data_IF_307897280776
#
_entry.id   IF_307897280776
#
_cell.length_a   1.000
_cell.length_b   1.000
_cell.length_c   1.000
_cell.angle_alpha   90.00
_cell.angle_beta   90.00
_cell.angle_gamma   90.00
#
_symmetry.space_group_name_H-M   'P 1'
#
loop_
_entity.id
_entity.type
_entity.pdbx_description
1 polymer ?
#
# COMPACT_ATOMS: atom_id res chain seq x y z
N UNK A 1 10.47 35.96 12.75
CA UNK A 1 9.04 36.43 12.46
C UNK A 1 8.56 35.76 10.88
N UNK A 2 8.38 35.39 10.66
CA UNK A 2 8.59 34.92 9.23
C UNK A 2 6.41 34.88 9.10
N UNK A 3 6.22 36.16 8.15
CA UNK A 3 4.69 35.85 7.79
C UNK A 3 4.02 34.65 7.25
N UNK A 4 3.36 34.06 7.78
CA UNK A 4 2.43 33.53 7.12
C UNK A 4 1.70 34.12 5.76
N UNK A 5 2.06 34.01 4.54
CA UNK A 5 1.31 34.59 3.62
C UNK A 5 0.02 34.81 3.78
N UNK A 6 -1.27 35.50 4.03
CA UNK A 6 -2.41 35.52 3.75
C UNK A 6 -3.33 34.88 2.80
N UNK A 7 -3.72 34.13 2.88
CA UNK A 7 -4.89 33.18 2.25
C UNK A 7 -6.28 33.62 1.90
N UNK A 8 -6.33 34.16 0.89
CA UNK A 8 -7.58 34.87 0.98
C UNK A 8 -9.18 34.37 1.21
N UNK A 9 -9.46 34.15 2.46
CA UNK A 9 -10.30 33.92 2.50
C UNK A 9 -11.78 33.65 1.40
N UNK A 10 -11.78 34.51 0.42
CA UNK A 10 -13.22 34.22 -0.65
C UNK A 10 -12.43 34.34 -2.17
N UNK A 11 -11.43 32.79 -2.43
CA UNK A 11 -11.67 32.43 -3.44
C UNK A 11 -12.69 31.87 -4.11
N UNK A 12 -13.64 32.83 -5.20
CA UNK A 12 -14.79 32.30 -5.54
C UNK A 12 -14.32 31.19 -6.84
N UNK A 13 -15.29 29.64 -6.31
CA UNK A 13 -15.14 28.88 -7.17
C UNK A 13 -15.04 28.43 -8.59
N UNK A 14 -16.26 29.51 -9.17
CA UNK A 14 -16.19 30.07 -10.92
C UNK A 14 -15.02 30.83 -11.09
N UNK A 15 -14.22 31.73 -10.72
CA UNK A 15 -13.31 32.21 -11.03
C UNK A 15 -11.92 31.40 -11.27
N UNK A 16 -11.82 31.03 -9.86
CA UNK A 16 -10.99 29.78 -10.10
C UNK A 16 -10.98 28.56 -11.09
N UNK A 17 -12.19 28.51 -11.40
CA UNK A 17 -12.51 27.13 -12.72
C UNK A 17 -12.13 27.91 -14.06
N UNK A 18 -12.27 29.10 -14.24
CA UNK A 18 -12.20 29.88 -15.20
C UNK A 18 -10.47 30.29 -15.63
N UNK A 19 -10.19 30.50 -14.59
CA UNK A 19 -8.60 31.26 -14.40
C UNK A 19 -7.66 29.45 -14.80
N UNK A 20 -8.29 28.42 -13.83
CA UNK A 20 -7.71 26.79 -14.17
C UNK A 20 -7.61 26.97 -16.04
N UNK A 21 -8.98 26.96 -16.56
CA UNK A 21 -9.05 26.46 -17.99
C UNK A 21 -8.44 27.40 -18.92
N UNK A 22 -8.19 28.60 -18.34
CA UNK A 22 -7.27 29.92 -19.39
C UNK A 22 -6.09 29.48 -19.25
N UNK A 23 -5.57 28.82 -18.66
CA UNK A 23 -4.25 28.94 -18.68
C UNK A 23 -3.05 27.93 -20.09
N UNK A 24 -1.96 27.86 -20.42
CA UNK A 24 -1.40 26.94 -21.35
C UNK A 24 -2.13 25.57 -20.74
N UNK A 25 -1.98 24.34 -22.27
CA UNK A 25 -2.45 23.31 -21.49
C UNK A 25 -0.88 22.44 -20.88
N UNK A 26 0.08 23.09 -20.95
CA UNK A 26 1.49 22.33 -20.06
C UNK A 26 1.64 22.89 -18.54
N UNK A 27 1.03 24.00 -18.55
CA UNK A 27 0.78 24.89 -16.87
C UNK A 27 -0.13 24.18 -16.56
N UNK A 28 -1.20 23.55 -17.32
CA UNK A 28 -2.77 23.17 -16.42
C UNK A 28 -2.64 21.92 -16.11
N UNK A 29 -1.78 21.37 -16.82
CA UNK A 29 -1.44 19.52 -16.78
C UNK A 29 -0.23 20.28 -15.79
N UNK A 30 0.57 20.61 -15.02
CA UNK A 30 1.83 21.01 -13.85
C UNK A 30 0.51 21.11 -12.81
N UNK A 31 -0.22 22.28 -13.16
CA UNK A 31 -1.22 22.58 -11.45
C UNK A 31 -2.43 21.57 -11.45
N UNK A 32 -2.56 20.52 -12.60
CA UNK A 32 -3.89 20.13 -11.98
C UNK A 32 -3.36 18.24 -11.34
N UNK A 33 -1.71 18.20 -11.64
CA UNK A 33 -0.59 17.38 -11.09
C UNK A 33 -0.47 17.60 -9.90
N UNK A 34 -0.51 19.18 -9.23
CA UNK A 34 -0.45 19.25 -7.86
C UNK A 34 -1.39 19.35 -7.53
N UNK A 35 -2.53 19.17 -8.02
CA UNK A 35 -4.13 19.09 -7.28
C UNK A 35 -4.71 17.80 -7.18
N UNK A 36 -3.93 16.63 -8.22
CA UNK A 36 -3.90 15.75 -8.07
C UNK A 36 -4.11 14.91 -6.56
N UNK A 37 -4.82 15.37 -5.54
CA UNK A 37 -5.14 14.12 -4.71
C UNK A 37 -5.77 12.85 -5.69
N UNK A 38 -4.55 12.47 -6.41
CA UNK A 38 -5.47 10.99 -6.57
C UNK A 38 -5.34 10.19 -5.28
N UNK A 39 -6.46 9.51 -5.15
CA UNK A 39 -6.58 8.68 -4.09
C UNK A 39 -5.70 7.62 -4.10
N UNK A 40 -4.73 7.92 -4.05
CA UNK A 40 -3.74 7.18 -3.81
C UNK A 40 -3.74 6.30 -2.18
N UNK A 41 -4.12 5.06 -2.65
CA UNK A 41 -4.66 3.71 -1.34
C UNK A 41 -2.79 3.58 -0.80
N UNK A 42 -3.33 4.04 0.24
CA UNK A 42 -1.35 4.22 0.89
C UNK A 42 -1.33 2.58 1.07
N UNK A 43 -0.13 2.03 -0.07
CA UNK A 43 0.29 0.76 0.42
C UNK A 43 1.20 0.85 0.29
N UNK A 44 1.77 0.13 2.28
CA UNK A 44 3.16 -0.44 2.38
C UNK A 44 3.76 -0.98 1.76
N UNK A 45 5.12 -1.40 1.42
CA UNK A 45 5.97 -2.02 0.50
C UNK A 45 5.57 -3.75 1.39
N UNK A 46 6.02 -5.08 0.85
CA UNK A 46 6.22 -6.25 0.96
C UNK A 46 7.31 -6.38 2.62
N UNK A 47 6.34 -6.38 3.70
CA UNK A 47 6.83 -6.33 5.02
C UNK A 47 6.64 -8.54 5.29
N UNK A 48 7.13 -8.84 5.41
CA UNK A 48 7.26 -10.15 6.14
C UNK A 48 6.64 -10.60 7.16
N UNK A 49 7.45 -9.64 8.08
CA UNK A 49 7.34 -9.27 9.70
C UNK A 49 5.78 -8.02 9.91
N UNK A 50 4.47 -8.77 9.89
CA UNK A 50 3.13 -7.31 10.38
C UNK A 50 3.96 -6.42 12.10
N UNK A 51 4.34 -7.50 12.64
CA UNK A 51 5.24 -6.39 13.97
C UNK A 51 6.30 -5.57 13.69
N UNK A 52 7.27 -6.05 12.62
CA UNK A 52 7.78 -4.54 11.99
C UNK A 52 7.70 -3.87 11.76
N UNK A 53 6.23 -3.76 10.40
CA UNK A 53 5.69 -2.74 10.56
C UNK A 53 5.03 -2.08 11.46
N UNK A 54 4.07 -2.27 12.05
CA UNK A 54 4.16 -1.99 13.65
C UNK A 54 5.22 -1.12 14.04
N UNK A 55 6.11 -1.76 14.65
CA UNK A 55 7.30 -1.13 15.24
C UNK A 55 8.06 0.22 14.28
N UNK A 56 8.15 -0.52 13.35
CA UNK A 56 8.81 1.14 12.58
C UNK A 56 7.54 2.50 12.58
N UNK A 57 6.31 2.15 12.62
CA UNK A 57 5.01 3.36 12.56
C UNK A 57 5.44 3.93 13.60
N UNK A 58 5.41 2.88 15.18
CA UNK A 58 5.43 3.70 16.63
C UNK A 58 6.63 4.13 16.56
N UNK A 59 7.99 3.68 15.94
CA UNK A 59 9.06 4.50 16.48
C UNK A 59 9.31 5.93 15.58
N UNK A 60 8.60 6.05 13.96
CA UNK A 60 8.95 7.15 13.36
C UNK A 60 7.77 8.18 14.31
N UNK A 61 6.72 7.38 14.66
CA UNK A 61 5.57 8.27 15.20
C UNK A 61 6.05 9.30 16.57
N UNK A 62 6.91 8.03 17.08
CA UNK A 62 7.00 8.98 18.70
C UNK A 62 8.83 9.67 18.65
N UNK A 63 9.72 9.33 17.59
CA UNK A 63 10.94 10.38 17.29
C UNK A 63 10.59 11.08 16.15
N UNK A 64 9.67 11.36 15.38
CA UNK A 64 9.28 12.06 14.09
C UNK A 64 9.70 12.20 13.00
N UNK A 65 10.99 12.37 12.68
CA UNK A 65 12.23 12.25 11.90
C UNK A 65 13.70 11.36 12.33
N UNK A 66 13.57 10.33 11.46
CA UNK A 66 14.65 9.05 11.96
C UNK A 66 15.14 8.93 10.81
N UNK A 67 16.88 8.12 10.92
CA UNK A 67 17.73 8.01 10.08
C UNK A 67 17.34 6.49 9.19
N UNK A 68 17.70 5.81 8.49
CA UNK A 68 17.03 4.43 8.19
C UNK A 68 18.21 3.44 8.57
N UNK A 69 19.51 4.00 9.47
CA UNK A 69 20.47 3.29 10.31
C UNK A 69 20.07 3.42 11.74
N UNK A 70 19.26 4.82 12.04
CA UNK A 70 18.68 4.18 13.42
C UNK A 70 16.95 3.67 13.40
N UNK A 71 16.13 3.17 12.41
CA UNK A 71 15.14 2.82 11.89
C UNK A 71 15.63 0.86 12.14
N UNK A 72 16.98 0.37 11.31
CA UNK A 72 17.87 -0.45 11.52
C UNK A 72 17.54 -1.00 12.80
N UNK A 73 18.24 -0.38 13.28
CA UNK A 73 18.93 -0.59 14.99
C UNK A 73 17.85 -0.30 15.84
N UNK A 74 16.65 -0.40 15.64
CA UNK A 74 15.91 -0.63 16.45
C UNK A 74 14.94 -1.83 15.69
N UNK A 75 14.91 -2.06 14.18
CA UNK A 75 14.14 -2.81 14.13
C UNK A 75 15.07 -4.46 14.58
N UNK A 76 16.25 -4.52 14.57
CA UNK A 76 17.30 -5.30 14.65
C UNK A 76 17.15 -5.97 16.18
N UNK A 77 17.17 -4.89 17.09
CA UNK A 77 17.36 -5.26 18.97
C UNK A 77 15.81 -5.74 19.16
N UNK A 78 14.98 -5.68 18.74
CA UNK A 78 13.24 -6.30 18.54
C UNK A 78 13.54 -7.60 18.05
N UNK A 79 14.36 -8.45 17.16
CA UNK A 79 14.68 -9.44 16.60
C UNK A 79 13.55 -9.48 15.53
N UNK A 80 12.89 -8.05 14.69
CA UNK A 80 12.29 -8.35 13.74
C UNK A 80 13.18 -8.00 12.25
N UNK A 81 14.36 -7.86 11.97
CA UNK A 81 15.15 -7.50 10.73
C UNK A 81 15.90 -8.46 11.12
N UNK A 82 16.78 -9.33 10.30
CA UNK A 82 18.18 -9.82 9.93
C UNK A 82 18.80 -9.32 9.33
N UNK A 83 18.99 -7.96 9.53
CA UNK A 83 19.97 -7.00 8.16
C UNK A 83 21.38 -6.40 8.48
N UNK A 84 22.47 -6.84 8.19
CA UNK A 84 23.57 -6.52 8.38
C UNK A 84 23.77 -4.44 8.43
N UNK A 85 25.30 -4.02 8.90
CA UNK A 85 25.21 -2.33 9.03
C UNK A 85 25.01 -2.55 7.06
N UNK A 86 25.04 -0.67 6.49
CA UNK A 86 24.49 -0.86 5.51
C UNK A 86 23.68 -1.62 4.65
N UNK A 87 22.76 -2.39 4.59
CA UNK A 87 21.51 -3.00 3.98
C UNK A 87 20.39 -2.53 4.55
N UNK A 88 19.86 -1.47 4.06
CA UNK A 88 18.49 -1.17 4.25
C UNK A 88 17.06 -1.04 3.53
N UNK A 89 17.43 -2.70 3.22
CA UNK A 89 15.93 -2.74 2.66
C UNK A 89 15.14 -3.92 3.67
N UNK A 90 14.22 -3.01 4.21
CA UNK A 90 13.70 -3.75 4.90
C UNK A 90 12.08 -4.15 4.42
N UNK A 91 11.90 -3.77 3.69
CA UNK A 91 10.82 -4.10 2.95
C UNK A 91 9.77 -3.78 3.28
N UNK A 92 9.58 -2.34 4.08
CA UNK A 92 8.48 -1.47 4.73
C UNK A 92 8.04 -0.15 3.88
N UNK A 93 9.81 0.34 4.09
CA UNK A 93 9.67 2.26 3.82
C UNK A 93 9.96 1.85 2.00
N UNK A 94 9.35 2.67 1.29
CA UNK A 94 9.62 2.60 -0.15
C UNK A 94 10.41 3.70 -0.20
N UNK A 95 11.44 4.31 -1.46
CA UNK A 95 12.20 4.87 -2.04
C UNK A 95 11.36 5.67 -3.15
N UNK A 96 10.08 5.95 -3.49
CA UNK A 96 9.74 6.01 -4.50
C UNK A 96 9.25 7.72 -4.12
N UNK A 97 9.88 8.47 -4.89
CA UNK A 97 9.65 10.17 -5.04
C UNK A 97 8.10 10.70 -4.32
N UNK A 98 7.08 9.61 -4.41
CA UNK A 98 5.85 9.73 -4.59
C UNK A 98 5.11 8.86 -3.58
N UNK A 99 5.64 8.48 -2.51
CA UNK A 99 5.13 7.74 -1.45
C UNK A 99 3.88 8.04 -0.37
N UNK A 100 3.08 7.69 -0.20
CA UNK A 100 1.60 8.62 0.42
C UNK A 100 2.00 8.65 2.00
N UNK A 101 3.01 7.51 2.25
CA UNK A 101 3.01 7.02 3.35
C UNK A 101 4.31 7.51 4.14
N UNK A 102 5.41 7.23 3.49
CA UNK A 102 6.60 7.90 4.57
C UNK A 102 7.46 9.20 3.29
N UNK A 103 7.86 10.36 3.71
CA UNK A 103 8.92 10.63 3.60
C UNK A 103 10.44 10.43 3.48
N UNK A 104 11.04 10.68 2.34
CA UNK A 104 12.41 10.43 2.50
C UNK A 104 13.65 11.56 1.64
N UNK A 105 14.18 11.97 2.10
CA UNK A 105 15.28 12.70 1.89
C UNK A 105 16.27 12.30 1.03
N UNK A 106 16.31 11.21 0.99
CA UNK A 106 16.87 10.16 -1.00
C UNK A 106 17.10 8.89 -0.14
N UNK A 107 18.30 8.04 -1.03
CA UNK A 107 18.01 6.71 -1.30
C UNK A 107 18.67 5.75 0.06
N UNK A 108 18.84 4.50 -0.23
CA UNK A 108 18.82 4.10 0.98
C UNK A 108 20.20 4.01 1.35
N UNK A 109 20.58 4.76 1.98
CA UNK A 109 21.66 5.50 2.95
C UNK A 109 21.82 5.29 4.36
N UNK A 110 22.64 5.60 4.75
CA UNK A 110 22.32 5.22 6.29
C UNK A 110 21.89 6.74 7.01
N UNK A 111 22.28 7.87 6.56
CA UNK A 111 21.82 9.33 7.04
C UNK A 111 20.32 9.48 6.23
N UNK A 112 19.78 8.44 5.51
CA UNK A 112 18.77 9.21 4.99
C UNK A 112 17.68 9.41 6.00
N UNK A 113 17.36 10.53 5.89
CA UNK A 113 15.87 10.48 7.03
C UNK A 113 14.08 10.56 6.06
N UNK A 114 13.59 9.07 7.18
CA UNK A 114 12.81 9.32 7.40
C UNK A 114 11.56 9.72 8.10
N UNK A 115 10.37 10.38 7.46
CA UNK A 115 9.30 10.38 8.29
C UNK A 115 7.99 10.45 7.69
N UNK A 116 6.88 10.54 8.69
CA UNK A 116 5.48 9.80 8.22
C UNK A 116 5.01 11.03 7.31
N UNK A 117 4.33 10.84 6.22
CA UNK A 117 3.27 11.85 5.93
C UNK A 117 2.48 12.19 6.59
N UNK A 118 1.19 13.31 6.49
CA UNK A 118 -0.12 13.38 7.09
C UNK A 118 -0.84 12.01 6.76
N UNK A 119 -0.81 11.08 6.27
CA UNK A 119 -1.28 9.87 5.83
C UNK A 119 -0.87 8.81 6.85
N UNK A 120 0.21 8.65 6.48
CA UNK A 120 1.40 7.66 7.33
C UNK A 120 0.96 8.09 9.08
N UNK A 121 0.63 9.51 9.30
CA UNK A 121 0.62 9.76 11.00
C UNK A 121 -0.77 9.14 11.24
N UNK A 122 -1.91 9.19 10.23
CA UNK A 122 -3.44 9.07 10.63
C UNK A 122 -2.79 6.82 10.66
N UNK A 123 -2.39 6.28 10.24
CA UNK A 123 -2.17 5.15 10.17
C UNK A 123 -1.34 4.57 11.43
N UNK A 124 -0.10 5.39 11.27
CA UNK A 124 0.37 4.94 12.94
C UNK A 124 -0.31 4.97 14.11
N UNK A 125 -1.25 6.22 13.94
CA UNK A 125 -2.22 6.34 15.00
C UNK A 125 -3.40 5.54 15.43
N UNK A 126 -3.31 4.35 14.55
CA UNK A 126 -4.12 2.95 15.12
C UNK A 126 -3.52 2.19 16.07
N UNK A 127 -2.52 1.77 15.93
CA UNK A 127 -0.99 1.25 16.11
C UNK A 127 -0.94 1.66 17.28
N UNK A 128 -1.01 0.84 18.90
CA UNK A 128 -0.53 1.22 20.18
C UNK A 128 0.08 0.60 20.53
N UNK A 129 0.91 0.68 21.69
CA UNK A 129 1.92 0.08 22.41
C UNK A 129 2.09 -1.69 23.02
N UNK A 130 0.50 -2.27 22.67
CA UNK A 130 0.93 -3.72 22.92
C UNK A 130 1.72 -4.20 22.01
N UNK A 131 2.46 -4.84 22.68
CA UNK A 131 2.84 -6.19 22.19
C UNK A 131 2.37 -6.96 20.84
N UNK A 132 1.63 -7.48 21.05
CA UNK A 132 0.21 -8.19 20.37
C UNK A 132 -0.21 -7.46 19.30
N UNK A 133 -0.15 -7.87 18.12
CA UNK A 133 -0.99 -7.12 16.90
C UNK A 133 -2.62 -7.21 17.25
N UNK A 134 -3.20 -6.07 17.49
CA UNK A 134 -4.82 -6.28 17.52
C UNK A 134 -5.80 -6.26 16.70
N UNK A 135 -6.99 -6.78 16.91
CA UNK A 135 -7.71 -6.64 15.42
C UNK A 135 -8.10 -5.98 14.56
N UNK A 136 -7.97 -5.11 15.20
CA UNK A 136 -8.18 -3.65 14.30
C UNK A 136 -6.71 -2.88 13.69
N UNK A 137 -5.78 -3.64 14.24
CA UNK A 137 -4.36 -3.52 13.67
C UNK A 137 -4.08 -4.11 12.61
N UNK A 138 -4.67 -5.82 12.70
CA UNK A 138 -4.52 -6.69 11.58
C UNK A 138 -5.73 -6.46 10.70
N UNK A 139 -6.86 -5.88 10.68
CA UNK A 139 -7.20 -5.45 9.32
C UNK A 139 -6.75 -4.29 8.89
N UNK A 140 -6.28 -3.36 10.04
CA UNK A 140 -5.28 -2.29 9.16
C UNK A 140 -4.31 -2.85 7.87
N UNK A 141 -3.45 -3.70 8.95
CA UNK A 141 -2.41 -4.07 8.32
C UNK A 141 -2.37 -4.86 7.04
N UNK A 142 -3.74 -5.94 7.08
CA UNK A 142 -4.21 -6.61 5.52
C UNK A 142 -4.96 -5.47 4.86
N UNK A 143 -5.34 -4.44 4.53
CA UNK A 143 -5.89 -3.16 3.72
C UNK A 143 -4.37 -2.94 3.64
N UNK A 144 -3.53 -2.01 4.28
CA UNK A 144 -2.06 -1.77 3.81
C UNK A 144 -1.60 -2.31 3.16
N UNK A 145 -1.46 -3.53 2.87
CA UNK A 145 -0.33 -4.60 2.30
C UNK A 145 -0.99 -4.79 0.87
N UNK A 146 -0.67 -4.64 -0.13
CA UNK A 146 -0.99 -5.25 -1.26
C UNK A 146 -1.71 -6.37 -1.66
N UNK A 147 -2.48 -6.91 -0.52
CA UNK A 147 -3.56 -8.00 -0.74
C UNK A 147 -4.73 -7.10 -0.85
N UNK A 148 -5.15 -5.49 -1.27
CA UNK A 148 -6.22 -5.23 -2.09
C UNK A 148 -6.13 -6.45 -3.37
N UNK A 149 -5.14 -7.29 -4.14
CA UNK A 149 -4.87 -7.82 -4.87
C UNK A 149 -5.44 -9.09 -4.93
N UNK A 150 -4.88 -9.59 -3.23
CA UNK A 150 -5.48 -11.08 -3.10
C UNK A 150 -7.49 -10.82 -2.99
N UNK A 151 -7.63 -9.45 -2.19
CA UNK A 151 -8.97 -9.62 -2.16
C UNK A 151 -9.87 -9.43 -3.47
N UNK A 152 -9.29 -8.79 -4.38
CA UNK A 152 -9.90 -8.70 -5.57
C UNK A 152 -9.72 -9.93 -6.40
N UNK A 153 -8.68 -10.56 -5.92
CA UNK A 153 -8.94 -12.02 -6.71
C UNK A 153 -10.19 -12.89 -5.95
N UNK A 154 -10.21 -12.97 -4.52
CA UNK A 154 -11.22 -13.15 -4.26
C UNK A 154 -12.80 -13.06 -4.34
N UNK A 155 -12.51 -11.48 -4.81
CA UNK A 155 -13.65 -11.26 -4.79
C UNK A 155 -14.22 -11.46 -6.61
N UNK A 156 -13.20 -11.69 -7.70
CA UNK A 156 -13.47 -12.52 -8.76
C UNK A 156 -13.87 -13.99 -8.79
N UNK A 157 -13.46 -14.50 -7.88
CA UNK A 157 -13.85 -15.73 -7.61
C UNK A 157 -15.42 -16.04 -7.07
N UNK A 158 -15.93 -14.60 -6.12
CA UNK A 158 -17.09 -14.96 -5.83
C UNK A 158 -18.22 -14.27 -6.73
N UNK A 159 -17.80 -13.29 -7.44
CA UNK A 159 -18.66 -12.94 -8.40
C UNK A 159 -18.81 -14.39 -9.62
N UNK A 160 -18.37 -15.49 -9.59
CA UNK A 160 -18.13 -16.24 -10.37
C UNK A 160 -18.65 -17.87 -9.77
N UNK A 161 -19.07 -17.65 -8.53
CA UNK A 161 -19.46 -18.75 -7.53
C UNK A 161 -19.82 -19.75 -7.75
N UNK A 162 -21.07 -19.38 -8.82
CA UNK A 162 -22.10 -20.44 -9.04
C UNK A 162 -21.27 -21.37 -10.20
N UNK A 163 -20.79 -20.95 -11.38
CA UNK A 163 -19.74 -21.00 -12.10
C UNK A 163 -18.15 -21.55 -12.09
N UNK A 164 -17.81 -21.31 -11.65
CA UNK A 164 -16.12 -20.90 -11.31
C UNK A 164 -15.93 -20.19 -12.73
N UNK A 165 -14.28 -19.50 -12.62
CA UNK A 165 -13.62 -18.77 -13.65
C UNK A 165 -12.45 -19.02 -13.93
N UNK A 166 -12.41 -19.55 -15.65
CA UNK A 166 -10.88 -20.08 -15.81
C UNK A 166 -9.62 -19.35 -15.16
N UNK A 167 -9.14 -20.22 -15.29
CA UNK A 167 -7.08 -19.15 -15.23
C UNK A 167 -7.29 -18.31 -15.71
N UNK A 168 -7.17 -18.98 -17.41
CA UNK A 168 -7.10 -17.32 -17.85
C UNK A 168 -7.90 -16.34 -17.41
N UNK A 169 -9.14 -16.46 -17.78
CA UNK A 169 -9.94 -15.19 -17.60
C UNK A 169 -9.97 -14.31 -16.03
N UNK A 170 -9.51 -15.31 -14.84
CA UNK A 170 -8.77 -14.66 -13.59
C UNK A 170 -8.16 -13.93 -13.77
N UNK A 171 -6.98 -14.22 -15.01
CA UNK A 171 -5.30 -13.46 -15.09
C UNK A 171 -5.50 -12.43 -16.10
N UNK A 172 -6.46 -12.80 -17.17
CA UNK A 172 -6.78 -11.20 -18.10
C UNK A 172 -7.69 -10.21 -17.10
N UNK A 173 -8.33 -10.85 -15.99
CA UNK A 173 -8.99 -9.67 -15.08
C UNK A 173 -8.27 -9.14 -14.54
N UNK A 174 -7.00 -9.79 -13.70
CA UNK A 174 -6.29 -9.44 -12.92
C UNK A 174 -5.17 -8.52 -13.75
N UNK A 175 -5.06 -8.77 -14.84
CA UNK A 175 -3.78 -8.33 -15.62
C UNK A 175 -4.91 -6.74 -15.86
N UNK A 176 -6.01 -6.60 -16.06
CA UNK A 176 -6.87 -5.70 -16.67
C UNK A 176 -7.16 -4.21 -15.40
N UNK A 177 -6.66 -5.09 -14.17
CA UNK A 177 -6.45 -4.32 -12.54
C UNK A 177 -5.24 -3.85 -12.56
N UNK A 178 -4.09 -4.39 -12.85
CA UNK A 178 -2.76 -4.24 -11.89
C UNK A 178 -1.76 -4.49 -13.28
N UNK A 179 -2.50 -4.41 -14.26
CA UNK A 179 -0.85 -4.83 -15.51
C UNK A 179 -0.32 -5.83 -15.63
N UNK A 180 0.94 -6.04 -16.22
CA UNK A 180 1.64 -7.03 -15.66
C UNK A 180 2.04 -7.67 -14.11
N UNK A 181 2.09 -6.72 -13.62
CA UNK A 181 2.24 -7.76 -12.25
C UNK A 181 0.52 -8.47 -11.71
N UNK A 182 -0.31 -8.28 -12.39
CA UNK A 182 -1.29 -9.40 -12.44
C UNK A 182 -1.35 -10.40 -12.93
N UNK A 183 -0.50 -10.74 -13.27
CA UNK A 183 -0.18 -12.38 -13.75
C UNK A 183 0.70 -12.90 -12.85
N UNK A 184 1.47 -12.40 -12.05
CA UNK A 184 2.14 -12.58 -11.21
C UNK A 184 1.12 -12.51 -9.80
N UNK A 185 0.34 -11.88 -9.93
CA UNK A 185 -0.62 -12.38 -8.57
C UNK A 185 -1.59 -13.06 -8.49
N UNK A 186 -1.86 -13.25 -9.81
CA UNK A 186 -2.63 -14.97 -10.14
C UNK A 186 -1.91 -15.68 -9.76
N UNK A 187 -0.64 -15.99 -10.31
CA UNK A 187 -0.05 -17.29 -9.96
C UNK A 187 0.08 -17.64 -8.49
N UNK A 188 0.14 -16.44 -7.59
CA UNK A 188 0.71 -16.20 -6.14
C UNK A 188 -0.04 -16.36 -5.34
N UNK A 189 -1.52 -16.11 -5.42
CA UNK A 189 -2.69 -16.11 -4.84
C UNK A 189 -3.28 -17.67 -5.39
N UNK A 190 -3.14 -17.84 -6.36
CA UNK A 190 -3.81 -19.31 -6.96
C UNK A 190 -3.01 -20.23 -6.22
N UNK A 191 -1.53 -19.97 -5.35
CA UNK A 191 -0.90 -20.70 -5.13
C UNK A 191 -1.19 -20.93 -3.64
N UNK A 192 -1.34 -19.64 -2.82
CA UNK A 192 -1.90 -19.39 -1.47
C UNK A 192 -3.09 -19.97 -0.97
N UNK A 193 -4.07 -19.40 -1.69
CA UNK A 193 -4.94 -19.81 -1.26
C UNK A 193 -5.54 -21.23 -1.50
N UNK A 194 -5.10 -21.81 -2.66
CA UNK A 194 -5.19 -23.32 -2.58
C UNK A 194 -4.83 -24.10 -1.21
N UNK A 195 -3.82 -23.29 -0.87
CA UNK A 195 -3.10 -24.59 0.35
C UNK A 195 -3.66 -23.83 1.39
N UNK A 196 -4.51 -22.63 1.77
CA UNK A 196 -5.35 -22.42 2.67
C UNK A 196 -6.84 -22.49 2.57
N UNK A 197 -6.79 -23.59 1.33
CA UNK A 197 -8.56 -24.39 1.17
C UNK A 197 -9.93 -23.41 0.96
N UNK A 198 -9.03 -21.95 0.20
CA UNK A 198 -10.40 -21.07 -0.04
C UNK A 198 -10.52 -21.24 -1.45
N UNK A 199 -9.60 -21.62 -2.06
CA UNK A 199 -10.10 -22.41 -3.66
C UNK A 199 -9.95 -23.79 -4.10
N UNK A 200 -11.02 -24.13 -4.79
CA UNK A 200 -11.35 -25.70 -5.33
C UNK A 200 -10.29 -25.22 -6.63
N UNK A 201 -10.01 -26.47 -7.32
CA UNK A 201 -9.67 -26.84 -8.58
C UNK A 201 -10.52 -27.64 -9.37
N UNK A 202 -11.01 -27.14 -10.43
CA UNK A 202 -11.71 -28.29 -11.98
C UNK A 202 -11.07 -27.92 -13.19
N UNK A 203 -10.64 -29.55 -13.54
CA UNK A 203 -9.69 -29.23 -14.53
C UNK A 203 -10.96 -29.26 -15.77
N UNK A 204 -11.22 -28.32 -16.34
CA UNK A 204 -12.05 -28.45 -17.94
C UNK A 204 -11.63 -28.49 -19.10
N UNK A 205 -10.99 -30.18 -19.37
CA UNK A 205 -10.64 -30.55 -20.64
C UNK A 205 -8.87 -30.43 -20.24
N UNK A 206 -8.13 -29.16 -21.33
CA UNK A 206 -7.00 -28.78 -20.75
C UNK A 206 -6.79 -27.59 -19.55
N UNK A 207 -7.74 -26.94 -19.51
CA UNK A 207 -7.48 -25.43 -18.93
C UNK A 207 -8.12 -25.83 -16.90
N UNK A 208 -7.72 -25.08 -16.49
CA UNK A 208 -7.95 -24.63 -14.92
C UNK A 208 -9.18 -24.25 -14.24
N UNK A 209 -9.81 -24.35 -13.85
CA UNK A 209 -11.09 -23.90 -13.45
C UNK A 209 -11.14 -23.91 -11.92
N UNK A 210 -11.63 -22.04 -11.87
CA UNK A 210 -11.30 -22.35 -9.96
C UNK A 210 -12.26 -21.77 -9.40
N UNK A 211 -13.14 -22.36 -8.65
CA UNK A 211 -13.94 -21.85 -7.34
C UNK A 211 -13.96 -21.28 -6.26
N UNK A 212 -14.62 -20.70 -5.28
CA UNK A 212 -14.36 -20.42 -4.02
C UNK A 212 -14.68 -21.23 -3.36
N UNK A 213 -14.25 -21.64 -2.64
CA UNK A 213 -14.34 -22.67 -0.95
C UNK A 213 -14.28 -22.19 0.40
N UNK A 214 -15.10 -21.18 -0.04
CA UNK A 214 -15.20 -20.18 1.26
C UNK A 214 -16.97 -20.11 1.79
N UNK A 215 -17.14 -19.70 2.73
CA UNK A 215 -18.89 -19.43 2.84
C UNK A 215 -19.10 -17.87 2.52
N UNK A 216 -20.32 -18.18 1.33
CA UNK A 216 -21.15 -17.18 1.12
C UNK A 216 -21.35 -15.78 2.21
N UNK A 217 -20.47 -15.37 2.90
CA UNK A 217 -21.19 -14.13 3.61
C UNK A 217 -19.79 -13.39 3.61
N UNK A 218 -18.40 -13.17 3.12
CA UNK A 218 -17.57 -12.26 3.13
C UNK A 218 -17.47 -11.10 2.77
#
# INVERSE_FOLDING_TARGET
MTQTPDVPDDLDPEQVKQYVKSLPEEEREELLMEVQTEDVYPVVNWAPNPAAVKATFNFIADNGTVTYEELRQHLVDLDYADTDEGKYNFGIVSIEDDDPIFNTTGSREADTEISLTPIGENIASVFDESENIRPVERALLCGLQPYGSGFTYLSLLEEHREDGILRQDLEDAMVDQFGGKGKYFTGYFTSWYAKLGLLEKERVGRKKKFHPNFPEAW
#
